data_IF_053959224989
#
_entry.id   IF_053959224989
#
_cell.length_a   1.000
_cell.length_b   1.000
_cell.length_c   1.000
_cell.angle_alpha   90.00
_cell.angle_beta   90.00
_cell.angle_gamma   90.00
#
_symmetry.space_group_name_H-M   'P 1'
#
loop_
_entity.id
_entity.type
_entity.pdbx_description
1 polymer ?
#
# COMPACT_ATOMS: atom_id res chain seq x y z
N UNK A 1 86.40 0.29 -10.70
CA UNK A 1 85.91 -0.73 -10.35
C UNK A 1 85.22 -1.10 -11.18
N UNK A 2 84.66 -2.24 -12.10
CA UNK A 2 83.57 -2.52 -12.46
C UNK A 2 83.09 -3.82 -11.82
N UNK A 3 81.85 -3.97 -11.63
CA UNK A 3 81.68 -5.56 -10.91
C UNK A 3 79.91 -5.70 -12.01
N UNK A 4 80.02 -6.80 -12.49
CA UNK A 4 78.69 -7.55 -13.51
C UNK A 4 77.22 -7.33 -12.60
N UNK A 5 76.23 -7.31 -13.54
CA UNK A 5 75.10 -8.03 -12.76
C UNK A 5 74.40 -8.10 -14.35
N UNK A 6 74.32 -8.39 -15.28
CA UNK A 6 73.12 -8.59 -16.30
C UNK A 6 72.11 -9.59 -15.40
N UNK A 7 71.06 -9.88 -15.52
CA UNK A 7 70.08 -11.02 -15.48
C UNK A 7 68.81 -10.14 -14.33
N UNK A 8 67.56 -9.91 -15.35
CA UNK A 8 66.09 -10.37 -14.63
C UNK A 8 65.28 -9.62 -15.62
N UNK A 9 65.80 -10.31 -17.41
CA UNK A 9 64.63 -9.66 -18.28
C UNK A 9 64.06 -10.74 -18.62
N UNK A 10 63.47 -11.45 -17.62
CA UNK A 10 62.24 -12.71 -17.13
C UNK A 10 61.96 -12.45 -15.97
N UNK A 11 60.47 -11.84 -16.27
CA UNK A 11 59.33 -12.23 -14.67
C UNK A 11 57.84 -11.65 -15.35
N UNK A 12 57.91 -10.78 -16.49
CA UNK A 12 56.72 -10.41 -16.33
C UNK A 12 56.10 -11.16 -17.72
N UNK A 13 55.57 -12.70 -18.01
CA UNK A 13 55.69 -13.38 -18.91
C UNK A 13 54.32 -14.89 -18.26
N UNK A 14 53.95 -15.02 -16.92
CA UNK A 14 53.20 -15.98 -16.30
C UNK A 14 52.80 -15.30 -15.46
N UNK A 15 51.40 -14.77 -16.15
CA UNK A 15 50.42 -14.49 -15.27
C UNK A 15 49.07 -15.00 -16.23
N UNK A 16 49.43 -16.08 -16.36
CA UNK A 16 48.28 -17.10 -17.52
C UNK A 16 46.68 -16.91 -17.32
N UNK A 17 46.08 -15.94 -17.73
CA UNK A 17 44.77 -16.26 -18.15
C UNK A 17 44.25 -17.24 -17.06
N UNK A 18 43.78 -16.91 -16.01
CA UNK A 18 43.01 -18.38 -15.16
C UNK A 18 41.62 -17.63 -15.81
N UNK A 19 40.81 -18.10 -16.76
CA UNK A 19 39.51 -17.72 -16.40
C UNK A 19 38.61 -18.91 -15.85
N UNK A 20 38.27 -18.10 -14.52
CA UNK A 20 37.32 -18.70 -13.77
C UNK A 20 36.28 -18.63 -15.07
N UNK A 21 35.83 -19.80 -14.52
CA UNK A 21 34.70 -19.98 -15.21
C UNK A 21 33.49 -19.62 -14.39
N UNK A 22 33.20 -18.65 -14.36
CA UNK A 22 31.79 -17.96 -13.44
C UNK A 22 30.93 -19.28 -14.13
N UNK A 23 30.37 -20.12 -13.20
CA UNK A 23 29.10 -21.01 -13.54
C UNK A 23 28.45 -19.97 -13.01
N UNK A 24 27.64 -19.79 -14.14
CA UNK A 24 26.33 -18.93 -13.56
C UNK A 24 25.39 -19.79 -12.93
N UNK A 25 25.53 -19.36 -11.87
CA UNK A 25 24.42 -20.56 -11.07
C UNK A 25 22.88 -19.82 -12.09
N UNK A 26 22.47 -21.23 -12.03
CA UNK A 26 21.16 -20.72 -12.60
C UNK A 26 20.14 -20.08 -11.49
N UNK A 27 19.81 -18.83 -11.79
CA UNK A 27 19.10 -18.27 -10.70
C UNK A 27 17.99 -19.51 -10.37
N UNK A 28 17.74 -19.65 -9.47
CA UNK A 28 16.26 -20.29 -9.19
C UNK A 28 15.41 -19.16 -9.74
N UNK A 29 14.76 -20.15 -10.52
CA UNK A 29 13.43 -19.37 -11.21
C UNK A 29 12.92 -18.31 -10.30
N UNK A 30 12.85 -17.34 -10.45
CA UNK A 30 11.89 -16.46 -9.91
C UNK A 30 10.90 -16.61 -9.46
N UNK A 31 10.09 -16.75 -7.42
CA UNK A 31 9.05 -18.02 -7.35
C UNK A 31 7.77 -17.46 -8.76
N UNK A 32 7.01 -18.44 -9.00
CA UNK A 32 6.26 -18.22 -9.87
C UNK A 32 5.96 -19.51 -10.43
N UNK A 33 4.32 -19.49 -10.59
CA UNK A 33 3.32 -20.70 -11.35
C UNK A 33 4.15 -21.57 -12.28
N UNK A 34 5.25 -22.54 -12.02
CA UNK A 34 5.90 -23.44 -12.34
C UNK A 34 5.16 -24.38 -13.72
N UNK A 35 3.78 -23.97 -13.62
CA UNK A 35 2.58 -24.47 -14.87
C UNK A 35 2.06 -23.24 -15.58
N UNK A 36 2.10 -22.97 -16.74
CA UNK A 36 1.57 -22.05 -17.84
C UNK A 36 -0.24 -21.74 -16.82
N UNK A 37 -0.42 -20.75 -17.34
CA UNK A 37 -1.42 -20.32 -16.90
C UNK A 37 -2.66 -20.96 -17.69
N UNK A 38 -3.83 -21.50 -17.19
CA UNK A 38 -4.78 -22.07 -17.79
C UNK A 38 -5.93 -21.08 -18.64
N UNK A 39 -5.75 -21.94 -19.82
CA UNK A 39 -6.61 -21.21 -20.48
C UNK A 39 -7.88 -22.26 -20.87
N UNK A 40 -9.21 -21.44 -21.46
CA UNK A 40 -10.44 -21.77 -21.66
C UNK A 40 -10.84 -22.46 -20.43
N UNK A 41 -11.23 -22.31 -18.98
CA UNK A 41 -11.46 -22.55 -17.87
C UNK A 41 -13.30 -22.75 -18.14
N UNK A 42 -13.82 -21.47 -18.63
CA UNK A 42 -15.15 -21.81 -19.08
C UNK A 42 -15.81 -23.04 -20.11
N UNK A 43 -14.61 -23.87 -20.35
CA UNK A 43 -15.22 -25.12 -21.14
C UNK A 43 -15.64 -26.23 -20.31
N UNK A 44 -14.67 -26.28 -18.79
CA UNK A 44 -14.69 -27.32 -18.09
C UNK A 44 -15.69 -27.09 -17.14
N UNK A 45 -16.34 -28.55 -17.75
CA UNK A 45 -17.56 -29.42 -16.43
C UNK A 45 -17.25 -28.93 -14.94
N UNK A 46 -15.94 -29.34 -14.25
CA UNK A 46 -15.95 -29.16 -13.25
C UNK A 46 -15.92 -27.90 -12.73
N UNK A 47 -15.11 -27.11 -13.44
CA UNK A 47 -15.82 -25.42 -13.33
C UNK A 47 -17.19 -24.75 -13.54
N UNK A 48 -17.96 -25.01 -14.24
CA UNK A 48 -19.18 -24.52 -14.66
C UNK A 48 -19.83 -25.25 -13.29
N UNK A 49 -19.94 -26.90 -12.91
CA UNK A 49 -20.38 -27.16 -11.61
C UNK A 49 -20.10 -26.49 -10.63
N UNK A 50 -19.13 -25.53 -10.19
CA UNK A 50 -18.72 -24.89 -9.39
C UNK A 50 -19.25 -23.56 -9.05
N UNK A 51 -19.12 -22.82 -9.88
CA UNK A 51 -19.89 -21.48 -10.33
C UNK A 51 -21.30 -21.97 -10.18
N UNK A 52 -22.17 -23.12 -10.55
CA UNK A 52 -23.35 -23.56 -10.39
C UNK A 52 -23.75 -23.13 -8.50
N UNK A 53 -22.65 -24.32 -8.10
CA UNK A 53 -22.77 -23.90 -6.79
C UNK A 53 -22.97 -22.77 -6.03
N UNK A 54 -22.04 -21.69 -6.51
CA UNK A 54 -21.81 -20.30 -6.36
C UNK A 54 -23.06 -19.74 -5.94
N UNK A 55 -23.90 -20.24 -7.42
CA UNK A 55 -25.05 -19.19 -7.44
C UNK A 55 -26.23 -19.96 -6.53
N UNK A 56 -26.05 -21.11 -5.70
CA UNK A 56 -26.97 -21.63 -4.92
C UNK A 56 -26.85 -21.19 -3.54
N UNK A 57 -25.46 -20.79 -3.46
CA UNK A 57 -25.22 -20.41 -1.79
C UNK A 57 -24.81 -18.79 -1.75
N UNK A 58 -25.44 -17.85 -2.84
CA UNK A 58 -25.36 -16.56 -2.46
C UNK A 58 -26.23 -16.23 -1.73
N UNK A 59 -28.05 -16.81 -1.64
CA UNK A 59 -28.73 -16.59 -0.67
C UNK A 59 -29.15 -16.92 0.53
N UNK A 60 -28.18 -17.68 0.86
CA UNK A 60 -27.50 -17.88 2.36
C UNK A 60 -26.29 -17.47 2.86
N UNK A 61 -25.56 -16.70 2.15
CA UNK A 61 -24.91 -15.24 2.95
C UNK A 61 -25.41 -15.15 3.76
N UNK A 62 -24.59 -14.49 4.59
CA UNK A 62 -25.10 -13.52 5.82
C UNK A 62 -25.07 -12.29 5.81
N UNK A 63 -25.98 -11.77 4.71
CA UNK A 63 -26.04 -10.83 4.14
C UNK A 63 -27.71 -9.55 4.22
N UNK A 64 -27.19 -8.56 4.32
CA UNK A 64 -28.86 -7.65 4.54
C UNK A 64 -28.99 -7.78 2.94
N UNK A 65 -30.17 -8.58 2.08
CA UNK A 65 -30.33 -8.40 1.06
C UNK A 65 -30.90 -7.33 0.50
N UNK A 66 -32.08 -6.82 1.71
CA UNK A 66 -33.10 -6.02 1.82
C UNK A 66 -32.15 -4.70 1.16
N UNK A 67 -30.65 -4.60 2.36
CA UNK A 67 -30.32 -3.15 2.17
C UNK A 67 -28.69 -3.12 1.79
N UNK A 68 -28.75 -4.17 1.08
CA UNK A 68 -27.20 -4.04 0.89
C UNK A 68 -27.08 -4.96 -1.40
N UNK A 69 -26.94 -3.69 -1.98
CA UNK A 69 -26.71 -4.36 -3.31
C UNK A 69 -25.18 -4.84 -3.19
N UNK A 70 -24.83 -5.68 -4.82
CA UNK A 70 -23.39 -6.10 -4.90
C UNK A 70 -23.40 -7.23 -5.68
N UNK A 71 -21.86 -7.00 -6.48
CA UNK A 71 -21.83 -7.87 -7.32
C UNK A 71 -20.33 -8.94 -7.70
N UNK A 72 -20.75 -10.03 -7.92
CA UNK A 72 -19.43 -10.97 -8.21
C UNK A 72 -19.26 -11.51 -9.72
N UNK A 73 -17.98 -11.15 -9.42
CA UNK A 73 -17.39 -11.56 -10.88
C UNK A 73 -16.16 -12.38 -10.58
N UNK A 74 -16.05 -13.69 -11.36
CA UNK A 74 -15.01 -14.26 -11.20
C UNK A 74 -14.28 -14.74 -12.34
N UNK A 75 -13.10 -14.31 -12.64
CA UNK A 75 -12.23 -14.12 -13.84
C UNK A 75 -11.23 -14.65 -13.71
N UNK A 76 -10.76 -15.99 -14.69
CA UNK A 76 -9.70 -16.66 -15.07
C UNK A 76 -8.56 -15.76 -15.29
N UNK A 77 -7.47 -16.02 -14.44
CA UNK A 77 -6.42 -15.42 -14.81
C UNK A 77 -5.76 -15.22 -16.81
N UNK A 78 -6.37 -15.84 -17.39
CA UNK A 78 -6.08 -15.70 -19.03
C UNK A 78 -6.96 -15.04 -19.82
N UNK A 79 -8.28 -14.76 -19.23
CA UNK A 79 -8.85 -14.36 -20.22
C UNK A 79 -9.44 -12.76 -19.76
N UNK A 80 -10.08 -12.11 -20.58
CA UNK A 80 -10.65 -10.75 -19.93
C UNK A 80 -12.37 -10.95 -19.96
N UNK A 81 -13.03 -11.59 -19.91
CA UNK A 81 -14.09 -11.70 -20.00
C UNK A 81 -14.56 -13.27 -18.54
N UNK A 82 -15.83 -12.45 -17.83
CA UNK A 82 -15.82 -13.02 -16.41
C UNK A 82 -16.54 -14.94 -16.95
N UNK A 83 -15.94 -15.73 -16.00
CA UNK A 83 -16.74 -16.60 -15.97
C UNK A 83 -18.01 -16.95 -15.57
N UNK A 84 -18.26 -15.86 -14.30
CA UNK A 84 -19.24 -16.20 -13.76
C UNK A 84 -19.76 -14.58 -13.51
N UNK A 85 -20.55 -14.20 -13.83
CA UNK A 85 -21.43 -12.69 -12.65
C UNK A 85 -22.58 -12.99 -12.74
N UNK A 86 -22.92 -12.38 -10.98
CA UNK A 86 -24.08 -11.84 -10.59
C UNK A 86 -24.05 -10.57 -10.26
N UNK A 87 -25.13 -10.31 -9.72
CA UNK A 87 -25.64 -8.74 -9.50
C UNK A 87 -26.82 -9.00 -8.74
N UNK A 88 -26.86 -8.63 -7.14
CA UNK A 88 -27.80 -8.39 -6.62
C UNK A 88 -28.64 -6.79 -6.51
N UNK A 89 -30.00 -6.40 -7.05
CA UNK A 89 -29.98 -5.39 -6.52
C UNK A 89 -30.97 -5.09 -5.33
N UNK A 90 -30.93 -4.27 -4.14
CA UNK A 90 -31.29 -4.41 -2.62
C UNK A 90 -32.58 -3.53 -3.26
N UNK A 91 -33.76 -4.00 -2.36
CA UNK A 91 -34.84 -3.52 -3.07
C UNK A 91 -35.06 -1.93 -2.46
N UNK A 92 -34.44 -1.70 -1.53
CA UNK A 92 -34.08 0.16 -1.19
C UNK A 92 -33.51 0.85 -2.03
N UNK A 93 -32.82 0.24 -3.02
CA UNK A 93 -31.79 0.75 -4.10
C UNK A 93 -32.97 1.47 -4.93
N UNK A 94 -34.45 0.82 -5.33
CA UNK A 94 -35.33 1.70 -6.18
C UNK A 94 -35.84 3.11 -5.48
N UNK A 95 -35.34 3.29 -4.31
CA UNK A 95 -35.82 4.35 -3.24
C UNK A 95 -34.92 5.45 -2.92
N UNK A 96 -34.10 5.38 -3.73
CA UNK A 96 -32.87 6.30 -3.78
C UNK A 96 -33.03 7.50 -4.95
N UNK A 97 -33.45 8.72 -4.34
CA UNK A 97 -33.08 9.87 -5.54
C UNK A 97 -32.46 10.04 -6.53
N UNK A 98 -30.88 9.37 -6.47
CA UNK A 98 -29.56 9.52 -7.26
C UNK A 98 -28.70 8.20 -7.10
N UNK A 99 -28.08 8.08 -8.29
CA UNK A 99 -26.99 6.86 -8.91
C UNK A 99 -27.79 5.92 -9.31
N UNK A 100 -27.37 4.41 -9.16
CA UNK A 100 -27.99 3.32 -10.00
C UNK A 100 -29.03 2.68 -8.87
N UNK A 101 -30.19 1.91 -10.05
CA UNK A 101 -31.42 2.33 -9.42
C UNK A 101 -31.14 0.20 -9.87
N UNK A 102 -30.68 -0.45 -10.32
CA UNK A 102 -30.60 -1.69 -10.53
C UNK A 102 -28.58 -1.88 -10.99
N UNK A 103 -28.60 -2.72 -10.44
CA UNK A 103 -26.96 -3.02 -10.16
C UNK A 103 -26.35 -3.96 -11.21
N UNK A 104 -25.49 -3.82 -11.88
CA UNK A 104 -25.17 -4.42 -13.63
C UNK A 104 -23.44 -4.73 -13.66
N UNK A 105 -23.26 -4.84 -14.63
CA UNK A 105 -21.72 -4.79 -14.97
C UNK A 105 -20.98 -3.12 -15.03
N UNK A 106 -22.27 -2.62 -15.66
CA UNK A 106 -21.49 -1.11 -15.50
C UNK A 106 -21.23 0.11 -14.43
N UNK A 107 -21.92 -0.50 -13.19
CA UNK A 107 -22.60 0.25 -12.01
C UNK A 107 -21.01 0.49 -11.08
N UNK A 108 -20.71 2.05 -11.51
CA UNK A 108 -19.88 2.20 -10.56
C UNK A 108 -19.37 1.82 -8.86
N UNK A 109 -18.71 1.33 -8.28
CA UNK A 109 -18.55 1.14 -6.84
C UNK A 109 -17.05 2.39 -5.79
N UNK A 110 -17.58 3.01 -5.25
CA UNK A 110 -16.42 3.12 -4.10
C UNK A 110 -15.55 2.16 -4.22
N UNK A 111 -14.77 2.07 -4.54
CA UNK A 111 -13.42 0.83 -4.12
C UNK A 111 -12.69 0.79 -2.61
N UNK A 112 -12.52 2.11 -1.78
CA UNK A 112 -11.66 2.13 -0.74
C UNK A 112 -10.68 1.63 -0.94
N UNK A 113 -10.39 0.81 0.44
CA UNK A 113 -8.39 0.73 0.36
C UNK A 113 -8.23 0.01 -0.73
N UNK A 114 -8.76 -0.55 -1.82
CA UNK A 114 -8.52 -1.19 -2.78
C UNK A 114 -7.58 -0.11 -3.82
N UNK A 115 -8.24 1.16 -3.61
CA UNK A 115 -7.50 2.12 -4.69
C UNK A 115 -5.78 2.19 -4.03
N UNK A 116 -5.63 1.99 -2.87
CA UNK A 116 -3.83 1.79 -2.35
C UNK A 116 -3.36 0.89 -3.29
N UNK A 117 -3.95 -0.15 -4.03
CA UNK A 117 -3.00 -1.39 -4.92
C UNK A 117 -2.69 -0.24 -6.23
N UNK A 118 -3.97 -0.01 -7.02
CA UNK A 118 -3.90 0.95 -7.88
C UNK A 118 -3.14 2.33 -7.69
N UNK A 119 -2.78 2.93 -6.95
CA UNK A 119 -2.15 3.63 -6.20
C UNK A 119 -0.58 3.74 -6.70
N UNK A 120 0.08 2.49 -5.69
CA UNK A 120 1.25 1.85 -5.92
C UNK A 120 1.40 1.21 -7.41
N UNK A 121 0.96 0.72 -7.69
CA UNK A 121 0.93 -0.16 -9.38
C UNK A 121 1.07 1.31 -10.26
N UNK A 122 0.08 2.04 -10.13
CA UNK A 122 0.30 3.11 -11.55
C UNK A 122 1.35 3.65 -11.41
N UNK A 123 1.84 4.34 -9.83
CA UNK A 123 3.44 4.39 -9.50
C UNK A 123 4.49 4.15 -9.80
N UNK A 124 4.54 2.68 -9.48
CA UNK A 124 5.55 1.71 -10.10
C UNK A 124 5.75 1.81 -11.60
N UNK A 125 4.59 1.59 -12.62
CA UNK A 125 4.31 2.04 -13.92
C UNK A 125 5.18 2.88 -14.46
N UNK A 126 4.53 4.26 -13.90
CA UNK A 126 4.77 5.80 -14.22
C UNK A 126 6.50 5.93 -13.92
N UNK A 127 6.53 6.28 -12.77
CA UNK A 127 7.45 6.11 -12.27
C UNK A 127 9.29 5.44 -12.12
N UNK A 128 8.51 4.02 -11.89
CA UNK A 128 9.13 2.87 -11.22
C UNK A 128 10.12 2.88 -10.05
N UNK A 129 11.05 1.82 -10.12
CA UNK A 129 11.14 1.30 -8.17
C UNK A 129 12.09 1.96 -7.58
N UNK A 130 12.96 2.40 -8.32
CA UNK A 130 14.43 3.39 -7.96
C UNK A 130 13.73 4.00 -7.06
N UNK A 131 13.18 5.19 -6.83
CA UNK A 131 12.32 6.30 -5.98
C UNK A 131 11.90 5.43 -4.71
N UNK A 132 11.52 4.18 -5.08
CA UNK A 132 10.90 3.20 -3.41
C UNK A 132 12.22 3.17 -2.39
N UNK A 133 13.11 3.48 -2.75
CA UNK A 133 13.88 2.98 -1.70
C UNK A 133 14.72 4.72 -1.17
N UNK A 134 13.90 5.56 -1.83
CA UNK A 134 15.24 6.53 -1.80
C UNK A 134 14.16 7.18 0.00
N UNK A 135 14.56 8.09 0.25
CA UNK A 135 13.77 9.16 1.36
C UNK A 135 12.51 10.08 0.61
N UNK A 136 11.14 10.09 1.42
CA UNK A 136 10.57 10.71 1.07
C UNK A 136 10.49 12.07 1.13
N UNK A 137 11.41 12.40 2.05
CA UNK A 137 11.65 14.35 1.71
C UNK A 137 12.18 14.59 0.83
N UNK A 138 12.92 13.86 -0.34
CA UNK A 138 13.27 14.49 -1.76
C UNK A 138 12.00 14.67 -2.77
N UNK A 139 11.23 13.87 -2.07
CA UNK A 139 9.69 14.39 -2.89
C UNK A 139 8.36 15.17 -2.33
N UNK A 140 8.54 14.93 -1.32
CA UNK A 140 7.53 15.73 -0.58
C UNK A 140 8.03 17.16 0.12
N UNK A 141 8.52 18.04 -0.49
CA UNK A 141 9.06 19.02 0.16
C UNK A 141 8.44 19.51 1.66
N UNK A 142 7.19 19.62 2.09
CA UNK A 142 6.73 20.10 2.97
C UNK A 142 7.41 18.80 4.57
N UNK A 143 7.31 17.48 3.99
CA UNK A 143 7.81 16.32 5.09
C UNK A 143 9.63 16.54 5.34
N UNK A 144 10.30 17.35 4.21
CA UNK A 144 11.59 17.26 4.38
C UNK A 144 11.76 18.72 5.22
N UNK A 145 10.69 19.99 5.57
CA UNK A 145 10.77 21.09 6.19
C UNK A 145 10.40 20.43 7.48
N UNK A 146 9.32 19.79 7.81
CA UNK A 146 8.84 19.26 8.92
C UNK A 146 10.46 18.68 9.91
N UNK A 147 11.03 17.85 9.07
CA UNK A 147 12.56 17.24 9.55
C UNK A 147 13.51 18.14 10.10
N UNK A 148 13.76 18.58 8.94
CA UNK A 148 14.77 20.28 9.21
C UNK A 148 14.26 21.09 10.44
N UNK A 149 13.01 21.43 11.07
CA UNK A 149 12.35 22.11 12.07
C UNK A 149 12.82 21.29 14.00
N UNK A 150 13.07 19.68 13.47
CA UNK A 150 12.94 18.45 14.29
C UNK A 150 14.96 18.53 15.07
N UNK A 151 15.53 18.66 14.03
CA UNK A 151 16.79 18.35 14.06
C UNK A 151 17.40 19.44 15.18
N UNK A 152 16.96 20.63 14.95
CA UNK A 152 16.93 21.82 15.94
C UNK A 152 16.80 21.53 17.39
N UNK A 153 15.86 20.81 17.80
CA UNK A 153 15.42 20.31 19.09
C UNK A 153 16.12 18.82 19.67
N UNK A 154 16.55 18.37 20.92
CA UNK A 154 16.76 17.11 20.72
C UNK A 154 15.78 15.98 20.96
N UNK A 155 15.08 16.20 19.51
CA UNK A 155 13.77 15.24 19.45
C UNK A 155 14.28 13.66 19.67
N UNK A 156 13.32 12.93 20.01
CA UNK A 156 13.51 11.76 20.36
C UNK A 156 12.54 10.67 19.40
N UNK A 157 12.86 9.59 19.02
CA UNK A 157 12.56 9.35 17.48
C UNK A 157 10.93 8.71 18.66
N UNK A 158 10.80 8.53 19.55
CA UNK A 158 9.34 8.49 20.36
C UNK A 158 8.58 9.29 20.04
N UNK A 159 8.88 10.84 19.77
CA UNK A 159 8.41 11.83 20.09
C UNK A 159 7.73 12.22 18.20
N UNK A 160 8.30 12.21 17.39
CA UNK A 160 8.55 12.58 15.80
C UNK A 160 8.98 11.32 14.89
N UNK A 161 8.32 11.25 14.32
CA UNK A 161 8.35 10.57 12.71
C UNK A 161 9.49 10.93 12.16
N UNK A 162 10.61 10.03 11.79
CA UNK A 162 11.80 10.42 11.24
C UNK A 162 11.31 10.44 9.56
N UNK A 163 10.92 11.50 9.47
CA UNK A 163 10.93 11.67 7.46
C UNK A 163 12.23 11.23 6.76
N UNK A 164 13.61 11.75 7.06
CA UNK A 164 14.55 11.23 6.43
C UNK A 164 14.90 10.07 6.17
N UNK A 165 14.51 9.14 6.99
CA UNK A 165 14.69 7.80 6.76
C UNK A 165 13.66 7.48 6.28
N UNK A 166 12.22 7.67 6.55
CA UNK A 166 11.37 7.21 5.78
C UNK A 166 11.19 7.09 3.81
N UNK A 167 11.02 5.62 3.53
CA UNK A 167 10.71 6.22 1.93
C UNK A 167 9.79 5.91 1.57
N UNK A 168 9.39 5.83 -0.19
CA UNK A 168 8.29 5.39 -0.85
C UNK A 168 7.65 4.06 -0.95
N UNK A 169 8.41 3.40 -0.62
CA UNK A 169 8.24 2.21 -0.10
C UNK A 169 8.20 1.79 0.74
N UNK A 170 8.74 2.11 1.86
CA UNK A 170 8.19 2.29 3.28
C UNK A 170 6.54 2.76 3.22
N UNK A 171 6.40 3.83 2.78
CA UNK A 171 4.81 3.94 3.12
C UNK A 171 3.63 3.47 2.37
N UNK A 172 4.36 3.00 1.01
CA UNK A 172 3.16 1.68 -0.04
C UNK A 172 3.44 0.52 0.62
N UNK A 173 4.37 -0.03 1.72
CA UNK A 173 4.50 -1.36 2.27
C UNK A 173 3.77 -1.37 3.70
N UNK A 174 3.48 0.09 3.87
CA UNK A 174 3.17 -0.02 5.79
C UNK A 174 4.03 -0.09 6.42
N UNK A 175 4.80 0.01 6.29
CA UNK A 175 6.62 0.03 7.01
C UNK A 175 7.10 1.18 7.35
N UNK A 176 6.19 2.20 7.74
CA UNK A 176 6.74 3.70 7.79
C UNK A 176 6.31 4.14 9.16
N UNK A 177 5.52 3.09 10.09
CA UNK A 177 5.86 2.99 11.60
C UNK A 177 4.99 4.36 11.56
N UNK A 178 4.17 4.60 10.70
CA UNK A 178 3.26 5.71 10.63
C UNK A 178 1.77 5.47 11.50
N UNK A 179 1.37 6.63 11.63
CA UNK A 179 -0.42 6.57 12.57
C UNK A 179 -0.98 6.23 11.50
N UNK A 180 -2.05 5.04 11.78
CA UNK A 180 -3.40 4.90 11.04
C UNK A 180 -4.04 5.95 10.49
N UNK A 181 -4.71 6.85 11.02
CA UNK A 181 -5.49 7.76 11.16
C UNK A 181 -5.06 9.10 11.44
N UNK A 182 -5.60 10.49 10.81
CA UNK A 182 -5.91 11.40 11.38
C UNK A 182 -6.73 11.18 13.00
N UNK A 183 -6.44 12.44 14.17
CA UNK A 183 -7.37 12.36 14.91
C UNK A 183 -8.76 11.61 15.19
N UNK A 184 -9.79 11.39 16.24
CA UNK A 184 -10.70 11.04 16.51
C UNK A 184 -11.11 12.30 16.66
N UNK A 185 -12.52 12.54 16.88
CA UNK A 185 -13.40 13.76 16.82
C UNK A 185 -13.44 14.12 18.49
N UNK A 186 -13.60 15.28 18.86
CA UNK A 186 -13.62 15.36 20.35
C UNK A 186 -14.20 14.98 21.22
N UNK A 187 -15.61 13.82 21.20
CA UNK A 187 -16.39 13.07 21.55
C UNK A 187 -15.62 12.05 21.87
N UNK A 188 -14.32 11.48 21.59
CA UNK A 188 -13.38 10.32 21.73
C UNK A 188 -12.59 10.78 22.84
N UNK A 189 -12.17 12.00 22.44
CA UNK A 189 -10.91 12.96 23.93
C UNK A 189 -11.72 13.09 24.97
N UNK A 190 -12.92 13.70 25.13
CA UNK A 190 -13.94 13.51 26.09
C UNK A 190 -14.54 11.77 26.64
N UNK A 191 -14.32 10.45 25.98
CA UNK A 191 -14.17 9.56 26.35
C UNK A 191 -13.27 8.98 27.74
N UNK A 192 -12.04 9.22 26.56
CA UNK A 192 -10.65 9.28 27.27
C UNK A 192 -10.91 9.64 28.38
N UNK A 193 -10.78 11.11 29.02
CA UNK A 193 -10.85 12.22 29.96
C UNK A 193 -11.66 11.24 30.81
N UNK A 194 -12.62 11.30 30.62
CA UNK A 194 -14.22 9.95 31.53
C UNK A 194 -12.83 8.55 32.52
N UNK A 195 -12.45 8.28 31.41
CA UNK A 195 -11.51 6.85 31.77
C UNK A 195 -10.85 7.52 32.42
N UNK A 196 -10.15 8.70 32.72
CA UNK A 196 -9.21 9.29 33.45
C UNK A 196 -7.60 9.62 32.85
N UNK A 197 -8.07 9.83 31.38
CA UNK A 197 -6.64 10.35 30.83
C UNK A 197 -6.74 11.89 31.02
N UNK A 198 -5.54 12.64 30.98
CA UNK A 198 -5.28 14.08 30.74
C UNK A 198 -6.43 14.62 29.76
N UNK A 199 -6.69 16.02 30.00
CA UNK A 199 -7.51 16.19 29.06
C UNK A 199 -6.30 16.50 27.96
N UNK A 200 -7.29 16.82 26.98
CA UNK A 200 -6.39 17.21 25.46
C UNK A 200 -6.35 18.29 24.82
N UNK A 201 -6.54 18.85 24.41
CA UNK A 201 -6.19 20.35 23.70
C UNK A 201 -6.56 19.80 22.62
N UNK A 202 -8.06 20.88 22.07
CA UNK A 202 -8.55 20.73 20.81
C UNK A 202 -7.60 21.02 19.66
N UNK A 203 -7.35 20.58 18.82
CA UNK A 203 -6.80 20.16 17.84
C UNK A 203 -7.46 21.34 16.47
N UNK A 204 -7.17 22.59 16.34
CA UNK A 204 -7.63 23.41 15.34
C UNK A 204 -6.87 23.15 14.10
N UNK A 205 -7.68 22.46 13.19
CA UNK A 205 -7.63 22.02 11.98
C UNK A 205 -8.92 22.41 10.83
N UNK A 206 -9.00 22.91 9.91
CA UNK A 206 -9.90 22.41 9.42
C UNK A 206 -10.07 21.12 8.59
N UNK A 207 -10.82 19.92 8.95
CA UNK A 207 -11.72 18.93 9.05
C UNK A 207 -12.98 18.93 7.78
N UNK A 208 -12.70 17.95 7.63
CA UNK A 208 -14.38 17.42 6.54
C UNK A 208 -14.79 16.60 7.43
N UNK A 209 -15.69 17.54 8.22
CA UNK A 209 -16.47 16.81 8.78
C UNK A 209 -17.90 16.56 8.18
N UNK A 210 -18.54 15.41 7.83
CA UNK A 210 -19.17 14.67 7.25
C UNK A 210 -19.78 13.42 8.32
N UNK A 211 -19.57 13.98 9.61
CA UNK A 211 -20.80 12.63 10.11
C UNK A 211 -19.84 11.60 10.80
N UNK A 212 -18.57 11.79 10.06
CA UNK A 212 -17.96 10.42 10.35
C UNK A 212 -16.86 10.19 11.30
N UNK A 213 -16.19 9.12 11.89
CA UNK A 213 -15.51 9.18 13.25
C UNK A 213 -13.99 9.22 13.22
N UNK A 214 -14.09 9.82 11.81
CA UNK A 214 -12.41 10.19 11.58
C UNK A 214 -12.14 11.76 10.96
N UNK A 215 -11.58 12.39 10.94
CA UNK A 215 -11.45 14.09 10.73
C UNK A 215 -10.35 14.00 9.77
N UNK A 216 -10.62 14.03 8.47
CA UNK A 216 -9.99 14.04 7.24
C UNK A 216 -9.48 15.74 7.25
N UNK A 217 -8.51 15.96 7.03
CA UNK A 217 -7.70 17.48 6.61
C UNK A 217 -8.33 18.12 5.02
N UNK A 218 -8.99 19.17 4.96
CA UNK A 218 -9.61 19.58 3.81
C UNK A 218 -8.29 19.65 2.56
N UNK A 219 -7.15 20.17 2.58
CA UNK A 219 -6.55 20.51 1.89
C UNK A 219 -4.98 19.79 2.35
N UNK A 220 -4.24 20.25 1.12
CA UNK A 220 -2.65 20.25 1.49
C UNK A 220 -2.15 20.76 2.74
N UNK A 221 -2.26 22.06 3.20
CA UNK A 221 -1.59 22.82 3.89
C UNK A 221 -2.05 21.78 5.45
N UNK A 222 -3.30 21.88 5.91
CA UNK A 222 -3.83 21.02 6.69
C UNK A 222 -3.47 19.90 7.48
N UNK A 223 -3.39 19.16 5.74
CA UNK A 223 -2.50 17.54 5.95
C UNK A 223 -1.52 17.63 6.42
N UNK A 224 -0.33 18.66 6.20
CA UNK A 224 0.74 18.39 6.51
C UNK A 224 1.10 18.86 8.07
N UNK A 225 -0.15 20.12 8.54
CA UNK A 225 0.26 20.70 9.88
C UNK A 225 -0.40 19.62 10.52
N UNK A 226 -1.22 18.81 10.21
CA UNK A 226 -1.91 17.70 10.94
C UNK A 226 -0.83 16.58 11.43
N UNK A 227 0.25 16.17 9.92
CA UNK A 227 1.12 15.44 10.28
C UNK A 227 2.38 15.59 11.22
N UNK A 228 2.61 16.94 10.66
CA UNK A 228 3.65 17.34 12.00
C UNK A 228 3.76 17.25 13.56
N UNK A 229 2.18 17.24 13.72
CA UNK A 229 2.04 16.56 15.31
C UNK A 229 1.93 15.31 15.97
N UNK A 230 1.97 14.38 14.84
CA UNK A 230 1.96 13.05 14.90
C UNK A 230 3.05 12.27 15.69
N UNK A 231 2.88 11.38 16.68
CA UNK A 231 4.05 10.39 17.22
C UNK A 231 4.30 9.32 16.02
N UNK A 232 5.19 8.54 15.79
CA UNK A 232 5.18 7.02 15.30
C UNK A 232 4.20 6.13 16.29
N UNK A 233 3.76 5.44 15.42
CA UNK A 233 3.22 4.37 16.16
C UNK A 233 4.48 3.34 16.82
N UNK A 234 5.25 2.75 15.59
CA UNK A 234 6.38 2.40 15.60
C UNK A 234 7.47 2.94 15.08
N UNK A 235 8.62 1.99 15.05
CA UNK A 235 10.02 2.32 14.34
C UNK A 235 9.87 1.91 12.47
N UNK A 236 10.23 2.72 12.07
CA UNK A 236 10.19 2.52 10.57
C UNK A 236 10.89 1.22 10.22
N UNK A 237 10.63 0.10 9.20
CA UNK A 237 11.35 -0.76 9.37
C UNK A 237 10.67 -1.93 9.36
N UNK A 238 10.47 -2.03 11.35
CA UNK A 238 10.65 -2.93 12.29
C UNK A 238 9.47 -3.62 12.18
N UNK A 239 8.39 -3.61 11.68
CA UNK A 239 6.95 -4.47 11.61
C UNK A 239 6.23 -3.61 10.68
N UNK A 240 5.04 -4.17 9.63
CA UNK A 240 3.97 -3.60 9.42
C UNK A 240 2.72 -3.23 10.08
N UNK A 241 2.42 -1.66 9.81
CA UNK A 241 1.43 -1.09 10.48
C UNK A 241 0.41 -0.40 9.52
N UNK A 242 -1.14 -0.42 9.43
CA UNK A 242 -1.82 -0.11 7.89
C UNK A 242 -1.86 1.35 8.38
N UNK A 243 -1.84 1.91 7.15
CA UNK A 243 -1.88 3.45 7.14
C UNK A 243 -2.66 3.67 5.69
N UNK A 244 -3.80 4.87 6.05
CA UNK A 244 -4.30 5.75 5.37
C UNK A 244 -3.60 7.07 4.85
N UNK A 245 -2.63 7.42 5.76
CA UNK A 245 -2.02 8.79 5.68
C UNK A 245 -0.76 8.25 4.53
N UNK A 246 0.25 7.07 5.22
CA UNK A 246 1.47 7.01 3.58
C UNK A 246 0.70 6.65 2.31
#
# INVERSE_FOLDING_TARGET
>A
MRIQMLGTAISAALLGLGTISVQASSPCPLFGPDLPTPTALGNEVSIKNALSEILQLVPTLDMDFQNTSFSIDIYPAADKRPLFSYHHSAPTLQNHGHGVQVVNDSTVYRIGSISKLLTAYVYLLEVGDVSFNQPVTQYVPELAGISAGLWNKSASTLEYVDWDFITIGALASHMAGIPRDFPSPASADRQLERLGFPPVRPVDFAYLYRGKSVLYPCNRTAFFDAIRNRHPVEAAFSTPIYSNIG
#
